data_IF_997685434552
#
_entry.id   IF_997685434552
#
_cell.length_a   1.000
_cell.length_b   1.000
_cell.length_c   1.000
_cell.angle_alpha   90.00
_cell.angle_beta   90.00
_cell.angle_gamma   90.00
#
_symmetry.space_group_name_H-M   'P 1'
#
loop_
_entity.id
_entity.type
_entity.pdbx_description
1 polymer ?
#
# COMPACT_ATOMS: atom_id res chain seq x y z
N UNK A 1 4.22 11.24 -2.09
CA UNK A 1 5.63 10.86 -3.27
C UNK A 1 5.84 12.11 -3.45
N UNK A 2 7.16 12.32 -3.45
CA UNK A 2 8.26 13.58 -4.34
C UNK A 2 8.05 13.04 -6.01
N UNK A 3 8.34 13.93 -6.93
CA UNK A 3 8.36 13.75 -8.14
C UNK A 3 9.00 14.73 -8.42
N UNK A 4 10.30 14.44 -9.89
CA UNK A 4 10.93 15.26 -10.88
C UNK A 4 10.46 15.87 -11.67
N UNK A 5 11.10 17.27 -11.71
CA UNK A 5 10.70 18.02 -12.12
C UNK A 5 11.85 19.08 -13.52
N UNK A 6 12.25 18.32 -14.41
CA UNK A 6 13.43 19.17 -15.20
C UNK A 6 13.03 20.37 -15.91
N UNK A 7 13.88 21.57 -15.95
CA UNK A 7 13.88 23.02 -16.45
C UNK A 7 15.69 22.92 -17.50
N UNK A 8 15.52 24.13 -18.40
CA UNK A 8 16.42 24.33 -19.17
C UNK A 8 17.78 24.23 -18.38
N UNK A 9 17.47 24.97 -17.11
CA UNK A 9 18.66 25.32 -16.15
C UNK A 9 18.96 24.31 -14.87
N UNK A 10 17.68 23.65 -14.56
CA UNK A 10 17.89 22.89 -13.47
C UNK A 10 16.88 21.41 -13.70
N UNK A 11 17.35 20.08 -12.91
CA UNK A 11 16.47 19.12 -12.18
C UNK A 11 16.12 19.32 -10.43
N UNK A 12 14.89 19.07 -10.09
CA UNK A 12 14.24 19.68 -8.85
C UNK A 12 13.47 18.32 -8.23
N UNK A 13 13.56 18.36 -7.16
CA UNK A 13 12.86 16.81 -6.44
C UNK A 13 11.93 17.66 -5.41
N UNK A 14 10.48 17.57 -6.05
CA UNK A 14 9.69 18.17 -6.18
C UNK A 14 8.46 17.40 -4.82
N UNK A 15 7.95 18.55 -3.95
CA UNK A 15 7.36 18.26 -2.62
C UNK A 15 6.07 17.35 -3.17
N UNK A 16 5.70 16.09 -2.41
CA UNK A 16 4.36 15.31 -2.75
C UNK A 16 3.05 16.62 -2.66
N UNK A 17 1.89 16.58 -3.68
CA UNK A 17 0.92 17.42 -3.33
C UNK A 17 1.31 19.07 -3.34
N UNK A 18 2.40 19.43 -3.15
CA UNK A 18 2.82 20.87 -3.44
C UNK A 18 3.33 21.13 -5.01
N UNK A 19 3.62 22.28 -5.12
CA UNK A 19 4.30 22.78 -6.61
C UNK A 19 5.76 23.17 -6.07
N UNK A 20 6.37 23.33 -4.72
CA UNK A 20 7.49 23.90 -4.57
C UNK A 20 8.53 22.51 -4.75
N UNK A 21 9.81 22.81 -4.60
CA UNK A 21 11.29 21.93 -4.96
C UNK A 21 11.70 21.55 -3.11
N UNK A 22 11.80 20.53 -3.22
CA UNK A 22 13.36 20.68 -2.03
C UNK A 22 13.90 20.44 -1.89
N UNK A 23 15.09 19.91 -3.05
CA UNK A 23 16.48 20.28 -3.77
C UNK A 23 16.63 20.05 -5.40
N UNK A 24 17.81 20.65 -5.60
CA UNK A 24 17.72 20.81 -6.72
C UNK A 24 19.05 20.49 -7.49
N UNK A 25 19.57 20.26 -8.74
CA UNK A 25 20.97 20.15 -9.59
C UNK A 25 20.46 20.80 -10.58
N UNK A 26 21.82 21.46 -10.58
CA UNK A 26 22.00 22.93 -11.66
C UNK A 26 22.58 21.74 -12.91
N UNK A 27 22.35 22.51 -14.12
CA UNK A 27 22.50 21.88 -15.38
C UNK A 27 23.50 23.25 -15.91
N UNK A 28 24.50 23.15 -15.60
CA UNK A 28 25.69 23.97 -16.42
C UNK A 28 27.00 23.14 -17.32
N UNK A 29 26.96 24.11 -18.70
CA UNK A 29 27.59 23.49 -19.53
C UNK A 29 27.70 22.73 -20.54
N UNK A 30 28.29 21.82 -21.51
CA UNK A 30 28.00 21.29 -22.18
C UNK A 30 27.27 19.58 -21.98
N UNK A 31 26.62 19.63 -20.79
CA UNK A 31 26.21 18.44 -19.75
C UNK A 31 24.74 18.06 -19.95
N UNK A 32 23.96 19.19 -21.35
CA UNK A 32 22.88 18.84 -21.45
C UNK A 32 21.85 17.27 -21.75
N UNK A 33 23.11 16.42 -22.32
CA UNK A 33 22.43 14.76 -22.21
C UNK A 33 22.34 13.71 -21.84
N UNK A 34 23.31 14.65 -20.06
CA UNK A 34 23.10 13.63 -18.90
C UNK A 34 23.12 14.41 -18.17
N UNK A 35 21.82 13.77 -17.14
CA UNK A 35 21.64 14.35 -15.53
C UNK A 35 21.88 13.51 -14.98
N UNK A 36 23.03 13.42 -14.02
CA UNK A 36 23.05 12.80 -12.97
C UNK A 36 22.01 12.96 -11.48
N UNK A 37 21.66 12.05 -11.34
CA UNK A 37 20.34 12.45 -10.09
C UNK A 37 20.70 11.96 -8.76
N UNK A 38 21.15 12.65 -7.71
CA UNK A 38 21.21 12.76 -6.37
C UNK A 38 21.21 11.14 -5.25
N UNK A 39 21.75 10.33 -5.62
CA UNK A 39 21.22 9.17 -5.10
C UNK A 39 20.75 8.81 -3.71
N UNK A 40 20.97 10.16 -2.94
CA UNK A 40 20.53 10.78 -2.00
C UNK A 40 18.66 11.09 -1.71
N UNK A 41 17.77 11.10 -3.36
CA UNK A 41 16.83 11.93 -3.36
C UNK A 41 15.84 10.21 -3.45
N UNK A 42 16.55 8.94 -3.24
CA UNK A 42 15.98 7.95 -3.99
C UNK A 42 16.39 6.70 -2.53
N UNK A 43 15.38 5.84 -2.09
CA UNK A 43 15.92 4.67 -1.32
C UNK A 43 16.04 3.47 -2.02
N UNK A 44 16.34 3.30 -3.39
CA UNK A 44 17.06 2.53 -4.04
C UNK A 44 16.29 1.50 -4.81
N UNK A 45 14.27 2.12 -4.24
CA UNK A 45 13.41 1.34 -4.89
C UNK A 45 12.22 2.30 -5.58
N UNK A 46 12.76 3.25 -5.42
CA UNK A 46 12.14 4.80 -5.61
C UNK A 46 12.72 5.48 -7.50
N UNK A 47 12.84 4.53 -8.24
CA UNK A 47 12.64 4.98 -9.84
C UNK A 47 11.68 5.77 -10.38
N UNK A 48 11.54 7.33 -10.75
CA UNK A 48 10.93 8.13 -11.14
C UNK A 48 9.90 7.54 -12.03
N UNK A 49 8.27 7.10 -12.32
CA UNK A 49 8.15 6.28 -13.41
C UNK A 49 7.55 7.87 -14.37
N UNK A 50 7.46 8.87 -14.20
CA UNK A 50 7.81 10.03 -15.00
C UNK A 50 8.56 10.81 -14.83
N UNK A 51 9.43 11.80 -15.80
CA UNK A 51 9.84 13.18 -15.73
C UNK A 51 9.23 14.03 -17.01
N UNK A 52 8.85 14.93 -16.06
CA UNK A 52 8.20 16.27 -16.46
C UNK A 52 9.01 17.09 -17.13
N UNK A 53 9.10 17.48 -18.50
CA UNK A 53 9.88 18.54 -18.72
C UNK A 53 9.33 19.79 -19.26
N UNK A 54 9.41 20.97 -18.03
CA UNK A 54 8.55 21.98 -18.38
C UNK A 54 9.65 23.26 -18.36
N UNK A 55 9.98 23.94 -18.97
CA UNK A 55 10.69 25.47 -19.04
C UNK A 55 10.49 26.48 -17.75
N UNK A 56 9.45 26.18 -16.84
CA UNK A 56 8.80 27.30 -15.38
C UNK A 56 10.10 26.91 -14.42
N UNK A 57 11.11 27.33 -13.72
CA UNK A 57 11.69 27.34 -12.62
C UNK A 57 10.34 27.23 -11.34
N UNK A 58 10.16 26.24 -10.47
CA UNK A 58 9.37 25.99 -9.36
C UNK A 58 10.05 26.75 -8.29
N UNK A 59 8.85 27.56 -6.92
CA UNK A 59 9.51 28.32 -6.32
C UNK A 59 10.04 26.73 -5.04
N UNK A 60 10.99 27.35 -4.14
CA UNK A 60 11.24 27.18 -3.32
C UNK A 60 10.43 26.66 -2.26
N UNK A 61 10.36 25.93 -1.13
CA UNK A 61 9.49 25.25 -0.56
C UNK A 61 9.87 26.23 0.57
N UNK A 62 8.94 27.72 1.30
CA UNK A 62 9.56 28.09 2.30
C UNK A 62 9.94 27.57 3.71
N UNK A 63 11.17 27.70 4.19
CA UNK A 63 11.30 27.22 5.57
C UNK A 63 11.56 27.96 6.40
N UNK A 64 10.16 28.09 7.42
CA UNK A 64 9.93 28.67 8.56
C UNK A 64 10.82 28.18 9.56
N UNK A 65 11.79 28.99 9.90
CA UNK A 65 13.00 28.55 10.66
C UNK A 65 12.67 29.01 11.93
N UNK A 66 12.35 28.19 12.87
CA UNK A 66 11.59 28.04 14.50
C UNK A 66 11.81 26.46 14.30
N UNK A 67 12.48 25.83 15.04
CA UNK A 67 12.09 24.07 15.28
C UNK A 67 11.52 24.29 16.80
N UNK A 68 10.08 23.88 16.84
CA UNK A 68 9.61 22.97 17.81
C UNK A 68 10.01 21.54 17.08
N UNK A 69 10.32 20.75 17.53
CA UNK A 69 10.98 19.50 17.40
C UNK A 69 8.86 19.30 18.25
N UNK A 70 8.36 19.40 16.86
CA UNK A 70 7.04 18.14 17.23
C UNK A 70 8.03 16.98 16.84
N UNK A 71 7.93 15.76 17.78
CA UNK A 71 7.78 14.62 17.89
C UNK A 71 6.96 13.97 16.83
N UNK A 72 8.32 13.30 16.11
CA UNK A 72 7.87 12.55 14.76
C UNK A 72 6.77 11.41 15.83
N UNK A 73 5.58 11.79 15.97
CA UNK A 73 4.94 10.51 16.26
C UNK A 73 5.58 9.40 15.22
N UNK A 74 5.30 8.33 16.12
CA UNK A 74 5.13 6.89 15.36
C UNK A 74 4.14 6.52 16.58
N UNK A 75 2.79 6.21 15.85
CA UNK A 75 1.96 6.40 16.71
C UNK A 75 1.56 4.88 16.73
N UNK A 76 2.33 3.98 16.00
CA UNK A 76 2.14 2.15 15.91
C UNK A 76 3.48 1.76 16.47
N UNK A 77 4.78 2.89 17.25
CA UNK A 77 5.75 1.86 17.88
C UNK A 77 5.12 0.91 18.98
N UNK A 78 5.52 -0.26 18.84
CA UNK A 78 5.26 -1.56 19.98
C UNK A 78 4.18 -2.38 19.03
N UNK A 79 3.85 -1.67 17.75
CA UNK A 79 2.28 -2.43 17.40
C UNK A 79 3.01 -3.54 16.50
N UNK A 80 2.32 -5.08 16.34
CA UNK A 80 2.72 -6.41 15.54
C UNK A 80 1.75 -6.03 14.91
N UNK A 81 2.10 -6.15 13.22
CA UNK A 81 1.07 -5.95 12.64
C UNK A 81 1.50 -7.38 11.41
N UNK A 82 0.50 -8.55 11.11
CA UNK A 82 0.77 -9.57 10.22
C UNK A 82 0.12 -9.32 8.71
N UNK A 83 0.47 -9.58 7.93
CA UNK A 83 -0.01 -9.24 6.45
C UNK A 83 0.21 -10.59 5.90
N UNK A 84 -1.31 -10.93 5.26
CA UNK A 84 -0.57 -12.28 4.30
C UNK A 84 -1.11 -11.82 2.68
N UNK A 85 -0.34 -12.08 1.71
CA UNK A 85 -0.60 -11.89 0.84
C UNK A 85 -1.40 -12.89 0.01
N UNK A 86 -2.61 -12.68 -0.28
CA UNK A 86 -2.91 -14.22 -0.83
C UNK A 86 -2.46 -14.85 -2.13
N UNK A 87 -2.62 -16.13 -2.36
CA UNK A 87 -2.12 -16.90 -3.32
C UNK A 87 -0.54 -16.68 -3.62
N UNK A 88 -0.15 -17.59 -4.42
CA UNK A 88 1.39 -17.64 -4.31
C UNK A 88 1.63 -17.86 -5.62
N UNK A 89 2.94 -17.34 -6.18
CA UNK A 89 3.59 -17.41 -7.81
C UNK A 89 3.72 -19.00 -8.01
N UNK A 90 4.12 -19.80 -6.80
CA UNK A 90 4.32 -21.39 -7.06
C UNK A 90 3.59 -21.95 -6.64
N UNK A 91 2.29 -22.30 -7.29
CA UNK A 91 1.39 -23.46 -7.11
C UNK A 91 -0.50 -22.76 -7.60
N UNK A 92 -0.41 -21.28 -6.67
CA UNK A 92 -2.12 -21.13 -6.46
C UNK A 92 -1.82 -19.67 -6.71
N UNK A 93 -1.95 -18.99 -8.30
CA UNK A 93 -1.75 -17.58 -8.81
C UNK A 93 -2.69 -16.70 -8.62
N UNK A 94 -4.03 -17.69 -8.61
CA UNK A 94 -5.04 -16.85 -7.97
C UNK A 94 -5.68 -16.41 -8.84
N UNK A 95 -6.83 -15.16 -9.38
CA UNK A 95 -7.12 -14.67 -10.63
C UNK A 95 -6.07 -14.50 -11.34
N UNK A 96 -6.31 -14.40 -12.61
CA UNK A 96 -5.36 -14.18 -13.59
C UNK A 96 -5.56 -13.00 -14.83
N UNK A 97 -5.10 -11.81 -15.22
CA UNK A 97 -5.46 -10.83 -16.03
C UNK A 97 -4.57 -10.06 -16.75
N UNK A 98 -4.54 -9.82 -18.32
CA UNK A 98 -3.61 -8.90 -18.70
C UNK A 98 -2.05 -9.33 -18.37
N UNK A 99 -1.86 -11.09 -17.99
CA UNK A 99 -0.89 -11.20 -17.91
C UNK A 99 -0.27 -10.83 -16.42
N UNK A 100 -0.91 -10.86 -15.71
CA UNK A 100 -0.33 -10.13 -14.09
C UNK A 100 -1.48 -11.29 -13.33
N UNK A 101 -1.07 -11.99 -11.70
CA UNK A 101 -1.36 -12.63 -11.25
C UNK A 101 -1.65 -11.96 -10.00
N UNK A 102 -2.89 -12.72 -9.73
CA UNK A 102 -3.00 -12.29 -8.18
C UNK A 102 -1.85 -12.13 -7.31
N UNK A 103 -1.48 -13.08 -6.66
CA UNK A 103 -0.29 -13.69 -5.55
C UNK A 103 0.65 -12.72 -5.98
N UNK A 104 1.33 -12.19 -7.52
CA UNK A 104 2.13 -11.31 -7.89
C UNK A 104 1.92 -9.32 -7.38
N UNK A 105 0.55 -9.32 -7.63
CA UNK A 105 -0.19 -8.29 -7.15
C UNK A 105 -0.41 -7.74 -5.74
N UNK A 106 -0.95 -8.96 -5.22
CA UNK A 106 -1.48 -8.50 -3.84
C UNK A 106 0.33 -8.75 -3.14
N UNK A 107 1.25 -9.50 -2.89
CA UNK A 107 2.81 -9.67 -2.74
C UNK A 107 2.88 -8.15 -2.95
N UNK A 108 2.97 -7.01 -4.01
CA UNK A 108 3.30 -6.14 -4.49
C UNK A 108 2.77 -5.06 -3.78
N UNK A 109 1.54 -5.14 -3.13
CA UNK A 109 0.56 -4.72 -2.09
C UNK A 109 0.43 -4.74 -1.18
N UNK A 110 0.93 -5.62 -0.31
CA UNK A 110 1.46 -6.10 0.95
C UNK A 110 3.02 -5.41 1.23
N UNK A 111 3.99 -5.61 0.52
CA UNK A 111 5.40 -4.64 0.31
C UNK A 111 4.65 -3.25 0.75
N UNK A 112 4.10 -2.48 0.24
CA UNK A 112 3.70 -1.14 0.03
C UNK A 112 3.02 -0.94 1.61
N UNK A 113 1.76 -1.57 2.09
CA UNK A 113 1.49 -1.65 2.86
C UNK A 113 2.65 -1.35 4.33
N UNK A 114 3.40 -2.85 4.35
CA UNK A 114 4.50 -2.89 5.47
C UNK A 114 5.48 -1.66 5.02
N UNK A 115 5.95 -0.99 3.91
CA UNK A 115 6.73 0.02 4.32
C UNK A 115 5.98 1.54 4.61
N UNK A 116 4.49 1.95 4.60
CA UNK A 116 4.49 3.12 5.15
C UNK A 116 3.95 2.50 6.86
N UNK A 117 3.41 1.50 6.96
CA UNK A 117 3.57 1.03 8.70
C UNK A 117 4.58 1.16 9.61
N UNK A 118 5.82 0.74 9.19
CA UNK A 118 7.35 0.37 9.23
C UNK A 118 7.62 2.04 9.56
N UNK A 119 7.47 2.60 8.75
CA UNK A 119 7.95 4.27 8.38
C UNK A 119 7.08 4.71 9.71
N UNK A 120 5.67 4.47 10.08
CA UNK A 120 4.95 4.93 11.38
C UNK A 120 4.87 4.24 12.66
N UNK A 121 6.27 3.68 12.39
CA UNK A 121 6.65 2.39 13.80
C UNK A 121 6.11 1.06 14.55
N UNK A 122 5.37 0.65 13.39
CA UNK A 122 5.15 -0.82 13.38
C UNK A 122 6.15 -1.99 12.92
N UNK A 123 5.93 -2.97 13.70
CA UNK A 123 6.94 -3.81 13.09
C UNK A 123 5.85 -4.98 12.56
N UNK A 124 6.34 -5.34 11.03
CA UNK A 124 5.38 -5.65 9.86
C UNK A 124 5.63 -7.00 9.59
N UNK A 125 4.96 -8.22 9.33
CA UNK A 125 5.65 -9.58 8.77
C UNK A 125 5.04 -9.64 8.13
N UNK A 126 5.29 -10.27 6.52
CA UNK A 126 4.63 -10.33 5.23
C UNK A 126 4.59 -12.28 5.59
N UNK A 127 3.57 -12.46 5.29
CA UNK A 127 3.48 -14.26 4.63
C UNK A 127 4.46 -14.76 3.64
N UNK A 128 5.25 -15.66 3.70
CA UNK A 128 5.67 -16.17 2.24
C UNK A 128 5.43 -17.64 2.45
N UNK A 129 4.73 -17.57 1.44
CA UNK A 129 2.92 -18.11 0.91
C UNK A 129 4.13 -19.37 0.24
N UNK A 130 5.44 -19.48 0.12
CA UNK A 130 6.46 -20.42 -0.62
C UNK A 130 6.69 -21.88 -0.10
N UNK A 131 6.36 -21.88 1.34
CA UNK A 131 6.25 -23.27 1.59
C UNK A 131 5.23 -24.12 1.36
N UNK A 132 4.27 -24.19 0.93
CA UNK A 132 2.75 -24.89 0.84
C UNK A 132 2.06 -25.07 2.08
N UNK A 133 1.91 -23.69 2.59
CA UNK A 133 1.05 -23.39 4.13
C UNK A 133 -0.12 -23.82 3.57
N UNK A 134 -1.33 -24.79 4.56
CA UNK A 134 -2.49 -24.31 4.59
C UNK A 134 -3.11 -23.27 4.86
N UNK A 135 -4.25 -22.70 4.85
CA UNK A 135 -4.60 -21.84 4.87
C UNK A 135 -5.02 -21.87 6.77
N UNK A 136 -5.20 -22.74 7.32
CA UNK A 136 -5.10 -22.57 8.61
C UNK A 136 -3.53 -22.11 9.14
N UNK A 137 -2.55 -23.01 8.76
CA UNK A 137 -0.98 -22.41 9.19
C UNK A 137 -1.04 -21.21 8.71
N UNK A 138 -1.32 -20.29 7.35
CA UNK A 138 -1.62 -19.29 7.10
C UNK A 138 -2.21 -18.37 8.48
N UNK A 139 -3.75 -18.37 8.58
CA UNK A 139 -4.15 -17.46 10.02
C UNK A 139 -3.24 -18.25 11.17
N UNK A 140 -2.66 -19.42 11.83
CA UNK A 140 -2.11 -19.34 12.92
C UNK A 140 -1.20 -18.42 13.08
N UNK A 141 -0.55 -17.66 11.89
CA UNK A 141 0.72 -16.90 12.20
C UNK A 141 0.34 -15.72 12.39
N UNK A 142 -0.99 -15.05 12.46
CA UNK A 142 -1.61 -14.33 13.61
C UNK A 142 -1.19 -13.91 14.99
N UNK A 143 -0.89 -15.53 15.77
CA UNK A 143 -0.70 -15.69 17.42
C UNK A 143 0.05 -14.29 17.72
N UNK A 144 -0.19 -13.52 18.41
CA UNK A 144 0.47 -12.35 18.78
C UNK A 144 1.13 -10.94 18.62
N UNK A 145 0.08 -11.32 17.30
CA UNK A 145 0.08 -9.91 16.58
C UNK A 145 -1.31 -8.71 17.28
N UNK A 146 -1.38 -7.80 16.77
CA UNK A 146 -2.37 -7.07 17.12
C UNK A 146 -3.65 -6.57 15.75
N UNK A 147 -2.70 -7.05 14.67
CA UNK A 147 -4.27 -7.33 13.76
C UNK A 147 -3.45 -7.94 12.66
N UNK A 148 -4.03 -9.16 12.03
CA UNK A 148 -3.83 -9.92 10.76
C UNK A 148 -4.92 -9.32 9.63
N UNK A 149 -4.10 -9.25 8.31
CA UNK A 149 -4.64 -8.77 7.56
C UNK A 149 -4.13 -9.18 6.11
N UNK A 150 -5.64 -10.27 5.37
CA UNK A 150 -4.84 -11.05 4.22
C UNK A 150 -5.55 -10.36 3.33
N UNK A 151 -4.54 -10.02 2.16
CA UNK A 151 -4.62 -9.34 1.01
C UNK A 151 -5.29 -9.70 -0.22
N UNK A 152 -5.95 -9.32 -1.11
CA UNK A 152 -6.71 -10.04 -2.10
C UNK A 152 -7.42 -8.77 -3.61
N UNK A 153 -6.99 -9.50 -4.35
CA UNK A 153 -7.93 -8.71 -5.52
C UNK A 153 -9.03 -10.08 -6.25
N UNK A 154 -9.93 -9.59 -6.16
CA UNK A 154 -11.20 -9.96 -6.32
C UNK A 154 -10.81 -10.73 -8.08
N UNK A 155 -12.04 -11.86 -8.95
CA UNK A 155 -12.11 -11.95 -10.02
C UNK A 155 -13.52 -12.13 -10.13
N UNK A 156 -14.54 -12.29 -10.93
CA UNK A 156 -15.55 -12.36 -11.90
C UNK A 156 -16.42 -12.63 -12.97
N UNK A 157 -16.29 -11.79 -13.87
CA UNK A 157 -17.40 -11.98 -15.18
C UNK A 157 -16.26 -10.51 -15.81
N UNK A 158 -15.28 -9.73 -15.66
CA UNK A 158 -14.49 -8.95 -16.03
C UNK A 158 -15.50 -7.43 -16.48
N UNK A 159 -16.46 -7.35 -15.18
CA UNK A 159 -17.26 -6.21 -15.71
C UNK A 159 -17.78 -5.78 -13.88
N UNK A 160 -17.75 -6.40 -13.12
CA UNK A 160 -18.12 -6.20 -11.55
C UNK A 160 -16.83 -5.39 -11.19
N UNK A 161 -17.02 -4.46 -10.28
CA UNK A 161 -15.92 -3.49 -9.79
C UNK A 161 -16.56 -3.41 -8.34
N UNK A 162 -15.51 -2.93 -7.53
CA UNK A 162 -16.04 -2.21 -6.29
C UNK A 162 -14.72 -2.90 -5.39
N UNK A 163 -14.31 -2.42 -3.83
CA UNK A 163 -13.96 -3.12 -2.94
C UNK A 163 -14.72 -3.41 -2.13
N UNK A 164 -14.11 -4.97 -1.09
CA UNK A 164 -14.99 -5.14 -0.08
C UNK A 164 -13.80 -5.91 1.06
N UNK A 165 -14.50 -6.02 2.10
CA UNK A 165 -13.71 -6.68 3.45
C UNK A 165 -14.38 -7.44 4.14
N UNK A 166 -13.62 -8.71 4.50
CA UNK A 166 -14.51 -9.87 4.99
C UNK A 166 -13.26 -9.86 6.03
N UNK A 167 -14.65 -10.45 7.47
CA UNK A 167 -14.29 -10.75 8.39
C UNK A 167 -14.87 -12.13 8.77
N UNK A 168 -14.43 -13.27 9.69
CA UNK A 168 -15.21 -14.68 10.15
C UNK A 168 -16.81 -14.58 9.92
N UNK A 169 -16.93 -15.53 9.56
CA UNK A 169 -18.57 -15.98 9.84
C UNK A 169 -19.12 -15.34 11.93
N UNK A 170 -18.31 -15.79 12.44
CA UNK A 170 -18.34 -15.75 13.72
C UNK A 170 -17.71 -14.63 14.53
N UNK A 171 -17.07 -13.82 13.68
CA UNK A 171 -16.26 -12.38 13.80
C UNK A 171 -16.61 -11.27 14.78
N UNK A 172 -15.62 -11.45 15.54
CA UNK A 172 -15.65 -10.22 16.81
C UNK A 172 -16.25 -8.78 16.65
N UNK A 173 -16.67 -7.99 17.53
CA UNK A 173 -17.30 -6.47 17.29
C UNK A 173 -15.47 -6.17 16.73
N UNK A 174 -14.52 -6.17 17.48
CA UNK A 174 -12.85 -6.00 17.05
C UNK A 174 -13.00 -5.98 15.19
N UNK A 175 -13.41 -7.06 14.78
CA UNK A 175 -12.90 -7.44 13.46
C UNK A 175 -13.80 -6.52 12.89
N UNK A 176 -15.15 -6.33 13.15
CA UNK A 176 -16.06 -5.05 12.55
C UNK A 176 -15.63 -4.01 12.34
N UNK A 177 -15.10 -3.64 13.49
CA UNK A 177 -14.66 -1.95 13.61
C UNK A 177 -13.43 -2.17 12.64
N UNK A 178 -12.40 -3.17 12.74
CA UNK A 178 -11.07 -2.90 12.23
C UNK A 178 -11.60 -3.29 10.52
N UNK A 179 -12.67 -3.70 9.99
CA UNK A 179 -12.76 -4.09 8.79
C UNK A 179 -13.21 -2.85 8.14
N UNK A 180 -14.84 -1.83 9.06
CA UNK A 180 -14.89 -0.87 8.66
C UNK A 180 -13.95 0.29 8.35
N UNK A 181 -12.90 0.41 9.31
CA UNK A 181 -11.89 1.93 9.03
C UNK A 181 -10.52 1.30 7.66
N UNK A 182 -10.90 -0.19 7.81
CA UNK A 182 -9.97 -0.23 6.13
C UNK A 182 -10.91 0.16 5.01
N UNK A 183 -12.37 -0.60 5.40
CA UNK A 183 -13.27 -0.26 3.75
C UNK A 183 -13.51 1.26 3.62
N UNK A 184 -13.74 2.16 5.03
CA UNK A 184 -13.93 3.64 5.26
C UNK A 184 -12.35 4.11 3.94
N UNK A 185 -11.46 3.85 4.23
CA UNK A 185 -10.47 4.22 3.45
C UNK A 185 -10.30 3.98 2.44
N UNK A 186 -10.51 3.15 2.00
CA UNK A 186 -10.86 2.43 0.51
C UNK A 186 -11.83 3.18 -0.15
N UNK A 187 -12.68 3.18 0.29
CA UNK A 187 -13.80 4.16 -0.04
C UNK A 187 -13.51 5.42 -0.89
N UNK A 188 -12.79 6.27 0.23
CA UNK A 188 -11.87 7.33 0.16
C UNK A 188 -11.23 7.36 -0.48
N UNK A 189 -10.44 5.88 -1.11
CA UNK A 189 -8.99 6.55 -2.11
C UNK A 189 -9.45 5.76 -3.54
N UNK A 190 -9.86 5.18 -3.61
CA UNK A 190 -10.64 4.27 -4.59
C UNK A 190 -12.12 5.26 -5.24
N UNK A 191 -12.41 5.23 -6.17
CA UNK A 191 -13.15 6.18 -6.98
C UNK A 191 -14.20 4.78 -7.45
N UNK A 192 -14.39 3.90 -6.82
CA UNK A 192 -14.80 2.25 -7.24
C UNK A 192 -16.12 2.09 -6.60
N UNK A 193 -17.00 1.58 -6.90
CA UNK A 193 -18.07 0.89 -5.93
C UNK A 193 -17.55 0.59 -4.32
N UNK A 194 -18.10 0.30 -3.35
CA UNK A 194 -18.08 0.13 -2.01
C UNK A 194 -18.96 -1.05 -2.08
N UNK A 195 -18.59 -2.42 -1.53
CA UNK A 195 -19.50 -4.01 -1.61
C UNK A 195 -19.55 -3.94 -0.15
N UNK A 196 -19.37 -3.03 1.07
CA UNK A 196 -19.05 -3.00 2.07
C UNK A 196 -18.22 -3.93 2.82
N UNK A 197 -18.78 -4.34 4.32
CA UNK A 197 -17.70 -5.66 4.60
C UNK A 197 -19.23 -6.72 4.96
N UNK A 198 -18.71 -7.63 4.87
CA UNK A 198 -19.18 -8.59 4.96
C UNK A 198 -18.59 -10.10 5.97
N UNK A 199 -19.18 -11.12 6.39
CA UNK A 199 -19.29 -11.96 7.16
C UNK A 199 -19.28 -13.46 6.41
N UNK A 200 -17.85 -14.12 6.10
CA UNK A 200 -17.61 -15.50 5.97
C UNK A 200 -16.90 -16.47 5.96
N UNK A 201 -17.01 -17.12 6.23
CA UNK A 201 -16.21 -18.56 6.96
C UNK A 201 -15.20 -19.12 6.44
N UNK A 202 -14.22 -18.23 6.18
CA UNK A 202 -13.13 -18.18 5.43
C UNK A 202 -11.67 -18.73 6.58
N UNK A 203 -11.45 -19.81 5.44
CA UNK A 203 -10.42 -20.44 6.50
C UNK A 203 -9.12 -20.11 7.11
N UNK A 204 -8.72 -18.86 6.16
CA UNK A 204 -7.44 -18.31 7.53
C UNK A 204 -8.19 -17.46 8.04
N UNK A 205 -9.31 -16.66 8.13
CA UNK A 205 -9.64 -15.96 9.15
C UNK A 205 -10.15 -16.91 10.43
N UNK A 206 -10.82 -17.73 9.81
CA UNK A 206 -11.20 -18.89 11.31
C UNK A 206 -9.73 -19.42 11.65
N UNK A 207 -8.83 -19.63 11.16
CA UNK A 207 -7.78 -19.92 11.89
C UNK A 207 -6.74 -18.94 13.03
N UNK A 208 -7.11 -17.75 12.59
CA UNK A 208 -6.11 -16.97 13.52
C UNK A 208 -6.93 -16.65 15.24
N UNK A 209 -5.98 -16.52 15.85
CA UNK A 209 -6.07 -16.97 17.17
C UNK A 209 -6.64 -15.69 17.87
N UNK A 210 -8.01 -16.07 18.57
CA UNK A 210 -8.68 -14.92 19.38
C UNK A 210 -7.35 -14.56 20.71
N UNK A 211 -7.47 -13.02 21.05
CA UNK A 211 -7.59 -12.29 20.43
C UNK A 211 -7.74 -11.25 19.15
N UNK A 212 -7.17 -11.82 18.85
CA UNK A 212 -6.33 -11.24 17.39
C UNK A 212 -7.22 -10.42 15.92
N UNK A 213 -7.68 -9.17 15.99
CA UNK A 213 -8.39 -8.67 15.23
C UNK A 213 -7.85 -9.34 13.90
N UNK A 214 -8.64 -9.48 12.91
CA UNK A 214 -8.52 -10.35 11.45
C UNK A 214 -9.47 -10.03 10.39
N UNK A 215 -8.96 -9.47 9.01
CA UNK A 215 -9.59 -9.30 7.64
C UNK A 215 -8.89 -9.30 6.60
N UNK A 216 -9.81 -10.14 5.74
CA UNK A 216 -9.75 -10.30 4.26
C UNK A 216 -9.87 -8.81 3.31
N UNK A 217 -9.31 -8.28 2.95
CA UNK A 217 -9.70 -7.30 1.80
C UNK A 217 -9.57 -7.80 0.28
N UNK A 218 -10.38 -7.92 -0.25
CA UNK A 218 -10.77 -7.77 -1.68
C UNK A 218 -10.34 -6.30 -2.08
N UNK A 219 -9.31 -5.78 -2.59
CA UNK A 219 -9.11 -4.44 -2.93
C UNK A 219 -9.67 -4.08 -3.88
N UNK A 220 -9.73 -4.65 -5.20
CA UNK A 220 -10.82 -4.35 -6.06
C UNK A 220 -10.79 -5.75 -7.29
N UNK A 221 -11.34 -5.42 -8.17
CA UNK A 221 -11.56 -6.73 -8.95
C UNK A 221 -10.63 -6.83 -9.84
N UNK A 222 -9.51 -7.63 -9.92
CA UNK A 222 -8.76 -7.46 -11.20
C UNK A 222 -8.60 -7.68 -12.40
N UNK A 223 -9.56 -8.59 -12.69
CA UNK A 223 -10.44 -9.12 -13.87
C UNK A 223 -11.05 -8.09 -14.41
N UNK A 224 -11.51 -6.77 -13.88
CA UNK A 224 -12.37 -5.91 -14.48
C UNK A 224 -11.44 -4.47 -14.58
N UNK A 225 -10.51 -4.57 -14.21
CA UNK A 225 -9.42 -3.96 -13.99
C UNK A 225 -8.40 -3.58 -15.33
N UNK A 226 -8.30 -2.72 -16.50
CA UNK A 226 -7.62 -1.99 -17.20
C UNK A 226 -5.88 -2.44 -16.70
N UNK A 227 -5.20 -3.22 -17.35
CA UNK A 227 -3.99 -3.65 -16.99
C UNK A 227 -3.07 -2.18 -16.72
N UNK A 228 -3.03 -1.23 -17.59
CA UNK A 228 -2.63 -0.16 -17.39
C UNK A 228 -2.62 0.71 -15.90
N UNK A 229 -3.98 0.64 -15.34
CA UNK A 229 -3.96 1.73 -13.98
C UNK A 229 -3.94 0.11 -12.73
N UNK A 230 -3.51 -0.95 -12.89
CA UNK A 230 -3.46 -1.56 -12.06
C UNK A 230 -2.47 -1.45 -11.28
N UNK A 231 -1.08 -0.86 -11.15
CA UNK A 231 0.06 -0.44 -10.93
C UNK A 231 -0.49 0.87 -9.62
N UNK A 232 -1.32 1.88 -10.40
CA UNK A 232 -1.87 2.91 -9.43
C UNK A 232 -2.57 2.83 -8.59
N UNK A 233 -3.80 1.71 -8.72
CA UNK A 233 -4.76 1.09 -7.84
C UNK A 233 -3.88 0.09 -6.78
N UNK A 234 -2.87 -0.89 -7.23
CA UNK A 234 -2.40 -1.30 -6.15
C UNK A 234 -1.50 -0.25 -4.66
N UNK A 235 -1.04 0.76 -5.11
CA UNK A 235 -0.83 1.95 -4.69
C UNK A 235 -1.61 2.79 -3.89
N UNK A 236 -2.86 3.13 -4.84
CA UNK A 236 -3.85 3.54 -3.92
C UNK A 236 -4.58 2.82 -2.70
N UNK A 237 -4.98 1.78 -3.00
CA UNK A 237 -5.30 0.61 -1.86
C UNK A 237 -4.11 0.19 -1.01
N UNK A 238 -3.20 0.27 -0.97
CA UNK A 238 -1.90 -0.73 -0.26
C UNK A 238 -2.22 1.07 0.83
N UNK A 239 -2.11 2.39 0.79
CA UNK A 239 -2.40 3.32 1.01
C UNK A 239 -3.84 3.10 1.81
N UNK A 240 -4.76 3.16 1.27
CA UNK A 240 -5.96 3.58 1.93
C UNK A 240 -5.43 2.25 3.46
N UNK A 241 -5.56 0.81 2.93
CA UNK A 241 -5.16 0.10 4.06
C UNK A 241 -4.20 -0.11 5.22
N UNK A 242 -3.57 1.12 4.76
CA UNK A 242 -2.48 1.07 5.88
C UNK A 242 -2.49 2.20 6.68
N UNK A 243 -3.60 3.04 6.18
CA UNK A 243 -4.17 4.52 6.68
C UNK A 243 -5.26 3.73 7.39
N UNK A 244 -6.24 2.64 7.39
CA UNK A 244 -7.03 2.10 8.04
C UNK A 244 -6.78 0.79 9.42
N UNK A 245 -5.58 0.40 8.86
CA UNK A 245 -5.18 -0.28 10.14
C UNK A 245 -4.25 0.41 11.09
N UNK A 246 -3.63 1.93 10.28
CA UNK A 246 -3.41 2.94 11.78
C UNK A 246 -4.33 3.32 12.28
N UNK A 247 -5.63 3.81 12.08
CA UNK A 247 -6.80 4.52 12.22
C UNK A 247 -7.41 3.27 13.85
N UNK A 248 -7.71 2.22 13.67
CA UNK A 248 -8.01 1.23 13.89
C UNK A 248 -6.70 0.59 15.38
N UNK A 249 -5.54 0.68 15.07
CA UNK A 249 -4.54 0.55 16.65
C UNK A 249 -4.32 1.68 17.25
N UNK A 250 -4.69 3.26 16.75
CA UNK A 250 -4.33 4.25 17.43
C UNK A 250 -5.54 5.03 18.21
#
# INVERSE_FOLDING_TARGET
>A
MAWLRLTKTALYLMKSGDACYVDKVNLTGEKRNQVRIPTKWFTGNDAPGAMVIEDIEPPACSISGGSPSTPTTRPLTGKKVVLDPGHGEDGDKGAISGGRTEAGETLKQARLIQGILQARGASVTIVENTRNLSLDQIGALGAGADCFVSVHLNSFNQTVQGHEVLIDRNGTDADLRFATAISQELDRSLDIPNRGVKRQGLAVLRAVPLPVPAVLVESFFLDATPTNQVDEWIQKSAQAIARGIEQFLT
#
